data_IF_891977268995
#
_entry.id   IF_891977268995
#
_cell.length_a   1.000
_cell.length_b   1.000
_cell.length_c   1.000
_cell.angle_alpha   90.00
_cell.angle_beta   90.00
_cell.angle_gamma   90.00
#
_symmetry.space_group_name_H-M   'P 1'
#
loop_
_entity.id
_entity.type
_entity.pdbx_description
1 polymer ?
#
# COMPACT_ATOMS: atom_id res chain seq x y z
N UNK A 1 6.66 -9.54 5.02
CA UNK A 1 6.46 -8.69 3.75
C UNK A 1 5.10 -7.26 4.79
N UNK A 2 5.53 -6.25 4.54
CA UNK A 2 4.55 -4.74 5.54
C UNK A 2 3.10 -5.24 5.46
N UNK A 3 2.53 -5.72 3.95
CA UNK A 3 1.24 -5.87 3.93
C UNK A 3 0.63 -7.51 4.80
N UNK A 4 1.49 -8.37 4.64
CA UNK A 4 1.17 -9.25 5.66
C UNK A 4 1.29 -8.93 7.09
N UNK A 5 2.30 -8.27 7.61
CA UNK A 5 2.54 -7.74 9.22
C UNK A 5 1.06 -6.68 9.52
N UNK A 6 0.60 -5.75 8.84
CA UNK A 6 -0.65 -5.02 8.79
C UNK A 6 -1.95 -6.30 8.50
N UNK A 7 -2.15 -7.09 7.98
CA UNK A 7 -3.25 -7.70 8.16
C UNK A 7 -3.24 -8.55 9.48
N UNK A 8 -2.67 -9.12 9.88
CA UNK A 8 -2.06 -9.33 10.89
C UNK A 8 -2.29 -8.73 12.36
N UNK A 9 -1.85 -7.82 12.10
CA UNK A 9 -2.41 -6.58 13.67
C UNK A 9 -3.80 -5.87 13.19
N UNK A 10 -4.76 -6.26 11.95
CA UNK A 10 -5.78 -6.13 11.74
C UNK A 10 -6.82 -7.78 12.28
N UNK A 11 -6.46 -8.44 12.26
CA UNK A 11 -6.90 -9.65 12.60
C UNK A 11 -6.67 -11.01 11.79
N UNK A 12 -6.23 -10.65 10.43
CA UNK A 12 -6.10 -11.93 9.46
C UNK A 12 -5.14 -12.53 10.39
N UNK A 13 -5.54 -14.18 10.13
CA UNK A 13 -4.70 -15.48 10.93
C UNK A 13 -3.79 -16.02 9.80
N UNK A 14 -4.28 -15.58 8.44
CA UNK A 14 -3.40 -16.26 7.36
C UNK A 14 -2.60 -14.52 6.65
N UNK A 15 -1.58 -15.28 5.76
CA UNK A 15 -0.91 -14.01 4.77
C UNK A 15 -1.67 -13.17 3.95
N UNK A 16 -1.53 -12.30 3.56
CA UNK A 16 -2.40 -11.10 2.65
C UNK A 16 -2.15 -11.61 1.27
N UNK A 17 -0.92 -11.65 1.23
CA UNK A 17 -0.12 -12.24 -0.31
C UNK A 17 0.42 -13.26 0.69
N UNK A 18 0.36 -14.69 -0.30
CA UNK A 18 0.07 -15.96 -0.31
C UNK A 18 1.71 -16.30 -1.46
N UNK A 19 2.83 -16.79 -0.88
CA UNK A 19 4.28 -16.60 -2.15
C UNK A 19 3.38 -17.64 -3.06
N UNK A 20 3.40 -17.82 -4.36
CA UNK A 20 3.19 -18.86 -5.23
C UNK A 20 4.64 -19.46 -5.73
N UNK A 21 4.33 -20.56 -6.75
CA UNK A 21 5.49 -20.66 -7.72
C UNK A 21 5.57 -19.83 -8.39
N UNK A 22 7.25 -19.50 -9.01
CA UNK A 22 7.74 -18.58 -9.76
C UNK A 22 8.93 -19.26 -10.45
N UNK A 23 8.88 -19.67 -11.73
CA UNK A 23 10.00 -20.39 -12.22
C UNK A 23 10.86 -19.24 -13.12
N UNK A 24 11.93 -19.84 -13.47
CA UNK A 24 12.90 -18.73 -14.18
C UNK A 24 13.04 -19.65 -15.64
N UNK A 25 12.59 -19.63 -16.51
CA UNK A 25 12.85 -19.86 -17.71
C UNK A 25 13.21 -19.23 -18.97
N UNK A 26 13.96 -19.64 -19.52
CA UNK A 26 14.83 -18.72 -21.10
C UNK A 26 15.12 -17.18 -20.61
N UNK A 27 15.24 -16.99 -19.53
CA UNK A 27 15.97 -15.81 -19.23
C UNK A 27 14.06 -15.04 -18.32
N UNK A 28 12.94 -15.87 -18.48
CA UNK A 28 11.81 -14.94 -18.12
C UNK A 28 11.35 -15.84 -16.21
N UNK A 29 10.71 -14.88 -15.87
CA UNK A 29 10.13 -15.54 -14.70
C UNK A 29 8.39 -15.92 -15.87
N UNK A 30 8.26 -17.08 -14.89
CA UNK A 30 6.73 -17.80 -15.61
C UNK A 30 6.34 -17.98 -13.87
N UNK A 31 4.70 -17.71 -13.47
CA UNK A 31 4.35 -17.94 -12.37
C UNK A 31 3.02 -18.56 -13.14
N UNK A 32 2.63 -19.92 -12.23
CA UNK A 32 1.78 -21.15 -12.93
C UNK A 32 0.58 -20.39 -12.12
N UNK A 33 -0.76 -19.87 -12.76
CA UNK A 33 -1.79 -19.92 -11.96
C UNK A 33 -2.49 -20.85 -11.59
N UNK A 34 -2.50 -21.29 -10.42
CA UNK A 34 -3.40 -22.90 -9.69
C UNK A 34 -4.92 -22.24 -9.37
N UNK A 35 -4.89 -21.10 -8.49
CA UNK A 35 -6.11 -20.66 -8.46
C UNK A 35 -6.54 -19.35 -8.92
N UNK A 36 -7.88 -19.37 -9.30
CA UNK A 36 -8.51 -17.97 -9.91
C UNK A 36 -8.11 -16.82 -8.87
N UNK A 37 -7.90 -15.60 -9.05
CA UNK A 37 -7.65 -14.60 -8.08
C UNK A 37 -6.97 -13.21 -9.17
N UNK A 38 -6.27 -12.65 -7.74
CA UNK A 38 -5.21 -11.23 -7.76
C UNK A 38 -3.69 -11.99 -7.93
N UNK A 39 -3.52 -11.77 -8.40
CA UNK A 39 -2.00 -12.18 -8.58
C UNK A 39 -0.86 -10.52 -8.70
N UNK A 40 0.40 -10.60 -7.83
CA UNK A 40 1.49 -9.67 -7.89
C UNK A 40 2.72 -10.41 -8.07
N UNK A 41 3.77 -9.41 -8.74
CA UNK A 41 5.03 -9.85 -8.71
C UNK A 41 5.70 -8.77 -7.76
N UNK A 42 6.80 -9.58 -6.87
CA UNK A 42 7.69 -8.20 -6.41
C UNK A 42 9.01 -8.79 -6.77
N UNK A 43 9.92 -7.67 -7.35
CA UNK A 43 11.17 -7.87 -7.76
C UNK A 43 11.69 -6.52 -7.55
N UNK A 44 13.09 -7.14 -7.01
CA UNK A 44 13.84 -6.69 -6.50
C UNK A 44 15.44 -6.58 -6.85
N UNK A 45 15.64 -6.83 -8.08
CA UNK A 45 17.12 -7.02 -8.77
C UNK A 45 17.50 -5.52 -9.03
N UNK A 46 16.51 -4.69 -9.42
CA UNK A 46 16.43 -3.46 -9.55
C UNK A 46 17.58 -2.49 -11.14
N UNK A 47 17.83 -4.06 -11.90
CA UNK A 47 18.63 -3.91 -13.06
C UNK A 47 17.70 -3.91 -14.15
N UNK A 48 16.20 -3.93 -14.44
CA UNK A 48 15.16 -3.29 -15.10
C UNK A 48 14.72 -2.53 -15.04
N UNK A 49 14.36 -1.23 -15.94
CA UNK A 49 13.90 -0.15 -16.28
C UNK A 49 12.40 -0.16 -16.67
N UNK A 50 11.89 -1.50 -17.41
CA UNK A 50 10.63 -1.58 -18.05
C UNK A 50 10.72 -2.97 -17.62
N UNK A 51 9.52 -3.65 -16.99
CA UNK A 51 8.73 -4.84 -16.91
C UNK A 51 7.63 -5.18 -17.65
N UNK A 52 7.76 -6.20 -17.94
CA UNK A 52 6.44 -6.50 -19.18
C UNK A 52 5.62 -7.99 -18.91
N UNK A 53 4.47 -7.80 -18.17
CA UNK A 53 3.83 -9.13 -17.72
C UNK A 53 2.45 -9.62 -18.63
N UNK A 54 2.55 -10.67 -19.46
CA UNK A 54 1.87 -11.34 -20.41
C UNK A 54 1.11 -12.29 -19.85
N UNK A 55 0.10 -12.42 -19.63
CA UNK A 55 -1.57 -13.58 -19.45
C UNK A 55 -2.25 -13.90 -20.62
N UNK A 56 -2.20 -14.38 -21.03
CA UNK A 56 -2.96 -15.17 -22.56
C UNK A 56 -2.56 -13.96 -23.02
N UNK A 57 -3.84 -13.23 -23.87
CA UNK A 57 -3.68 -12.07 -24.63
C UNK A 57 -3.69 -10.84 -23.97
N UNK A 58 -3.45 -10.59 -22.91
CA UNK A 58 -3.58 -9.37 -21.69
C UNK A 58 -1.87 -9.11 -21.65
N UNK A 59 -1.68 -7.91 -21.72
CA UNK A 59 -0.51 -7.43 -21.38
C UNK A 59 -0.59 -6.05 -20.84
N UNK A 60 0.78 -6.13 -19.74
CA UNK A 60 0.67 -4.88 -18.76
C UNK A 60 2.18 -4.65 -18.86
N UNK A 61 2.33 -3.31 -18.63
CA UNK A 61 3.84 -2.83 -18.69
C UNK A 61 4.31 -1.94 -17.41
N UNK A 62 5.21 -2.25 -16.91
CA UNK A 62 5.97 -1.82 -15.42
C UNK A 62 7.20 -0.25 -15.96
N UNK A 63 7.03 0.80 -15.60
CA UNK A 63 8.26 1.66 -15.87
C UNK A 63 8.64 1.62 -14.55
N UNK A 64 10.06 2.38 -14.94
CA UNK A 64 10.41 2.52 -13.67
C UNK A 64 10.90 2.05 -12.38
N UNK A 65 11.37 0.47 -12.93
CA UNK A 65 11.67 -0.82 -11.99
C UNK A 65 12.84 -0.41 -11.61
N UNK A 66 13.92 -0.21 -11.55
CA UNK A 66 15.03 0.15 -11.60
C UNK A 66 15.61 0.35 -9.79
N UNK A 67 14.43 0.05 -8.91
CA UNK A 67 14.37 -0.11 -7.53
C UNK A 67 13.22 -1.35 -7.69
N UNK A 68 12.83 -1.23 -6.23
CA UNK A 68 11.84 -3.08 -5.49
C UNK A 68 10.57 -2.33 -6.02
N UNK A 69 9.85 -3.20 -6.67
CA UNK A 69 8.78 -3.01 -7.22
C UNK A 69 7.71 -3.28 -6.91
N UNK A 70 6.68 -3.56 -6.15
CA UNK A 70 5.43 -4.08 -6.15
C UNK A 70 4.58 -4.55 -7.48
N UNK A 71 4.57 -5.69 -8.73
CA UNK A 71 4.18 -5.34 -9.71
C UNK A 71 2.61 -6.33 -9.42
N UNK A 72 1.61 -5.07 -9.73
CA UNK A 72 0.04 -5.63 -9.94
C UNK A 72 0.12 -6.14 -11.44
N UNK A 73 0.05 -7.50 -10.85
CA UNK A 73 -0.25 -8.66 -12.61
C UNK A 73 -1.57 -8.58 -12.73
N UNK A 74 -2.55 -8.39 -11.67
CA UNK A 74 -4.00 -8.36 -11.93
C UNK A 74 -4.90 -9.82 -11.71
N UNK A 75 -6.06 -9.61 -11.86
CA UNK A 75 -6.94 -10.69 -11.95
C UNK A 75 -6.71 -11.93 -13.23
N UNK A 76 -5.99 -13.10 -12.91
CA UNK A 76 -5.71 -14.22 -13.21
C UNK A 76 -6.45 -15.39 -12.90
N UNK A 77 -6.64 -16.20 -13.67
CA UNK A 77 -7.87 -17.25 -14.00
C UNK A 77 -6.86 -18.95 -13.81
N UNK A 78 -7.45 -19.64 -12.96
CA UNK A 78 -6.61 -20.90 -12.71
C UNK A 78 -6.27 -21.26 -13.90
N UNK A 79 -5.22 -21.92 -14.25
CA UNK A 79 -4.69 -22.75 -15.59
C UNK A 79 -3.84 -21.59 -16.42
N UNK A 80 -4.14 -20.27 -16.06
CA UNK A 80 -3.42 -19.53 -17.17
C UNK A 80 -1.83 -19.23 -16.62
N UNK A 81 -0.76 -18.73 -17.10
CA UNK A 81 0.67 -18.51 -17.05
C UNK A 81 0.63 -17.06 -17.01
N UNK A 82 1.77 -16.50 -16.14
CA UNK A 82 2.28 -15.29 -16.04
C UNK A 82 3.29 -15.14 -16.59
N UNK A 83 3.91 -14.30 -17.72
CA UNK A 83 5.03 -14.30 -17.69
C UNK A 83 5.38 -12.97 -17.94
N UNK A 84 6.79 -12.90 -17.69
CA UNK A 84 7.35 -11.60 -17.34
C UNK A 84 9.12 -11.30 -17.84
N UNK A 85 8.76 -10.64 -18.44
CA UNK A 85 10.21 -10.58 -19.85
C UNK A 85 10.60 -9.06 -19.03
N UNK A 86 11.54 -8.48 -19.56
CA UNK A 86 12.44 -7.09 -19.44
C UNK A 86 13.11 -7.43 -20.66
N UNK A 87 13.23 -5.83 -21.41
CA UNK A 87 14.30 -5.69 -23.03
C UNK A 87 15.37 -5.42 -21.72
N UNK A 88 15.82 -5.07 -21.12
CA UNK A 88 17.06 -4.03 -20.49
C UNK A 88 17.96 -5.47 -19.66
N UNK A 89 17.87 -6.70 -19.94
CA UNK A 89 18.19 -7.49 -19.05
C UNK A 89 17.94 -8.85 -19.37
N UNK A 90 19.27 -10.16 -19.69
CA UNK A 90 18.98 -11.29 -20.48
C UNK A 90 18.04 -11.99 -18.77
N UNK A 91 17.87 -11.71 -18.38
CA UNK A 91 16.68 -12.20 -16.85
C UNK A 91 16.36 -11.68 -15.87
N UNK A 92 15.08 -11.97 -15.83
CA UNK A 92 14.39 -11.26 -14.78
C UNK A 92 13.98 -12.22 -14.03
N UNK A 93 14.21 -12.00 -12.34
CA UNK A 93 13.82 -12.88 -11.45
C UNK A 93 12.55 -12.20 -10.57
N UNK A 94 11.37 -12.48 -10.51
CA UNK A 94 10.05 -11.64 -9.23
C UNK A 94 9.84 -12.96 -9.00
N UNK A 95 9.44 -12.64 -7.43
CA UNK A 95 8.63 -13.19 -6.48
C UNK A 95 7.16 -13.17 -7.15
N UNK A 96 6.50 -14.61 -7.13
CA UNK A 96 4.83 -14.15 -7.26
C UNK A 96 4.30 -14.16 -6.29
N UNK A 97 3.15 -13.85 -5.79
CA UNK A 97 2.42 -13.40 -5.14
C UNK A 97 1.02 -13.83 -5.75
N UNK A 98 -0.37 -14.69 -4.38
CA UNK A 98 -1.35 -14.51 -4.78
C UNK A 98 -2.07 -13.86 -3.88
N UNK A 99 -3.06 -13.22 -3.40
CA UNK A 99 -3.80 -12.37 -2.63
C UNK A 99 -4.90 -13.11 -2.22
N UNK A 100 -4.88 -13.29 -0.61
CA UNK A 100 -5.54 -14.34 -0.23
C UNK A 100 -6.89 -13.49 0.10
N UNK A 101 -8.06 -13.42 -0.43
CA UNK A 101 -9.29 -13.27 0.03
C UNK A 101 -9.82 -13.08 1.07
N UNK A 102 -9.46 -14.17 1.93
CA UNK A 102 -9.96 -14.23 3.46
C UNK A 102 -9.42 -13.69 4.44
N UNK A 103 -7.98 -13.60 3.74
CA UNK A 103 -7.06 -12.23 4.80
C UNK A 103 -7.12 -11.14 4.60
N UNK A 104 -7.77 -10.66 3.36
CA UNK A 104 -8.25 -9.47 3.14
C UNK A 104 -9.57 -9.07 3.57
N UNK A 105 -10.66 -9.92 3.73
CA UNK A 105 -11.89 -9.56 4.14
C UNK A 105 -11.89 -9.50 5.25
N UNK A 106 -11.13 -10.04 6.31
CA UNK A 106 -10.93 -10.07 8.17
C UNK A 106 -10.21 -8.63 8.19
N UNK A 107 -9.29 -8.18 7.70
CA UNK A 107 -8.31 -6.96 7.72
C UNK A 107 -9.29 -5.92 7.37
N UNK A 108 -9.92 -5.86 5.85
CA UNK A 108 -11.19 -4.98 5.52
C UNK A 108 -12.05 -5.06 6.79
N UNK A 109 -12.58 -6.02 7.37
CA UNK A 109 -13.86 -5.99 8.20
C UNK A 109 -13.74 -4.95 9.55
N UNK A 110 -12.49 -5.25 9.89
CA UNK A 110 -11.92 -4.67 11.27
C UNK A 110 -11.39 -2.90 10.53
N UNK A 111 -10.92 -2.67 9.91
CA UNK A 111 -11.14 -1.63 9.62
C UNK A 111 -12.20 -0.89 9.25
N UNK A 112 -13.00 -1.33 8.68
CA UNK A 112 -14.57 -1.10 8.25
C UNK A 112 -15.59 -0.95 9.39
N UNK A 113 -15.16 -1.18 10.66
CA UNK A 113 -16.12 -0.96 12.09
C UNK A 113 -15.88 0.31 12.21
N UNK A 114 -14.92 1.04 12.16
CA UNK A 114 -15.19 2.45 12.48
C UNK A 114 -13.87 3.23 11.54
N UNK A 115 -14.75 4.32 10.65
CA UNK A 115 -14.33 4.93 9.71
C UNK A 115 -14.59 6.25 9.91
N UNK A 116 -13.46 7.17 9.51
CA UNK A 116 -13.59 8.80 9.82
C UNK A 116 -15.00 9.55 8.79
N UNK A 117 -15.65 9.89 9.42
CA UNK A 117 -16.74 10.61 8.34
C UNK A 117 -15.53 11.88 7.61
N UNK A 118 -15.17 11.49 6.56
CA UNK A 118 -14.75 12.79 5.85
C UNK A 118 -15.82 14.66 5.69
N UNK A 119 -15.11 15.38 6.17
CA UNK A 119 -16.02 16.62 6.31
C UNK A 119 -15.59 17.61 5.00
N UNK A 120 -14.58 17.86 5.08
CA UNK A 120 -13.69 18.21 3.61
C UNK A 120 -12.43 17.80 3.63
N UNK A 121 -11.84 18.05 2.15
CA UNK A 121 -10.45 17.96 1.77
C UNK A 121 -9.56 18.70 0.80
N UNK A 122 -8.57 18.75 0.80
CA UNK A 122 -7.73 19.53 0.07
C UNK A 122 -6.14 19.05 -0.35
N UNK A 123 -5.60 19.51 -0.71
CA UNK A 123 -4.25 19.14 -1.34
C UNK A 123 -3.14 19.66 0.20
N UNK A 124 -3.96 20.58 1.10
CA UNK A 124 -2.92 20.80 2.29
C UNK A 124 -4.02 21.26 3.47
N UNK A 125 -5.14 20.46 3.41
CA UNK A 125 -5.89 20.17 4.58
C UNK A 125 -7.26 19.09 4.38
N UNK A 126 -7.31 18.11 5.65
CA UNK A 126 -8.40 16.84 5.77
C UNK A 126 -9.11 17.58 6.67
N UNK A 127 -10.41 17.68 6.48
CA UNK A 127 -11.10 17.83 8.02
C UNK A 127 -12.19 16.41 8.24
N UNK A 128 -12.24 15.84 9.54
CA UNK A 128 -13.27 15.01 9.53
C UNK A 128 -13.40 14.72 10.91
N UNK A 129 -14.98 13.37 11.12
CA UNK A 129 -14.87 13.73 12.58
C UNK A 129 -15.36 11.99 12.83
N UNK A 130 -15.03 11.30 13.95
CA UNK A 130 -14.76 9.97 14.35
C UNK A 130 -15.44 9.68 15.24
N UNK A 131 -16.41 9.08 16.09
CA UNK A 131 -17.05 8.40 17.08
C UNK A 131 -16.30 6.93 17.43
N UNK A 132 -15.74 7.56 18.23
CA UNK A 132 -14.36 5.86 18.72
C UNK A 132 -15.11 5.36 19.87
N UNK A 133 -15.32 4.05 19.56
CA UNK A 133 -16.17 3.01 20.44
C UNK A 133 -15.06 2.47 21.77
N UNK A 134 -13.98 2.42 21.42
CA UNK A 134 -12.65 1.56 21.99
C UNK A 134 -11.40 2.55 21.55
N UNK A 135 -10.49 2.62 22.60
CA UNK A 135 -9.86 3.45 22.24
C UNK A 135 -8.46 2.72 21.29
N UNK A 136 -8.13 3.33 20.63
CA UNK A 136 -7.09 2.51 19.75
C UNK A 136 -6.54 3.42 18.49
N UNK A 137 -6.39 3.32 17.36
CA UNK A 137 -5.45 4.15 16.30
C UNK A 137 -6.36 4.29 15.19
N UNK A 138 -5.79 5.65 14.90
CA UNK A 138 -6.72 6.30 13.60
C UNK A 138 -5.93 5.77 12.71
N UNK A 139 -6.05 5.03 11.25
CA UNK A 139 -4.83 4.80 10.32
C UNK A 139 -5.34 5.78 9.24
N UNK A 140 -4.29 6.85 9.11
CA UNK A 140 -4.91 7.16 7.21
C UNK A 140 -4.47 6.93 6.42
N UNK A 141 -4.57 6.71 4.81
CA UNK A 141 -4.02 6.54 3.69
C UNK A 141 -3.44 7.90 3.11
N UNK A 142 -3.02 8.36 4.56
CA UNK A 142 -2.26 9.79 3.98
C UNK A 142 -0.70 9.30 3.96
N UNK A 143 0.00 9.62 3.08
CA UNK A 143 1.24 9.24 3.00
C UNK A 143 2.30 10.68 4.44
N UNK A 144 3.06 10.08 5.20
CA UNK A 144 3.66 10.55 5.90
C UNK A 144 4.66 11.47 5.55
N UNK A 145 4.61 13.00 6.14
CA UNK A 145 5.58 13.97 5.49
C UNK A 145 5.53 14.78 6.82
N UNK A 146 7.16 15.87 7.19
CA UNK A 146 7.07 16.70 7.93
C UNK A 146 6.42 17.53 8.14
N UNK A 147 5.75 18.31 6.74
CA UNK A 147 4.56 19.21 6.53
C UNK A 147 3.22 19.03 7.04
N UNK A 148 2.96 17.78 7.77
CA UNK A 148 1.99 17.61 8.01
C UNK A 148 1.52 18.10 9.84
N UNK A 149 0.81 18.62 10.42
CA UNK A 149 0.48 19.13 11.49
C UNK A 149 -1.24 18.66 12.09
N UNK A 150 -1.24 17.77 13.11
CA UNK A 150 -2.46 16.89 12.91
C UNK A 150 -3.01 17.73 14.21
N UNK A 151 -4.13 17.85 14.67
CA UNK A 151 -5.05 18.40 15.29
C UNK A 151 -6.40 17.40 16.00
N UNK A 152 -6.39 17.28 17.28
CA UNK A 152 -7.58 16.27 17.66
C UNK A 152 -8.20 17.14 18.88
N UNK A 153 -9.68 17.68 18.48
CA UNK A 153 -10.14 18.07 19.26
C UNK A 153 -10.00 19.57 19.09
N UNK A 154 -9.13 20.23 18.70
CA UNK A 154 -8.49 21.63 18.25
C UNK A 154 -7.24 21.75 18.80
N UNK A 155 -6.80 20.55 19.55
CA UNK A 155 -5.41 21.02 20.51
C UNK A 155 -4.52 20.21 19.16
N UNK A 156 -3.36 20.65 18.41
CA UNK A 156 -2.52 20.10 17.99
C UNK A 156 -1.47 18.83 18.59
N UNK A 157 -1.69 17.80 18.13
CA UNK A 157 -0.80 16.47 18.52
C UNK A 157 0.10 15.96 18.06
N UNK A 158 0.72 14.93 18.87
CA UNK A 158 1.88 14.49 17.68
C UNK A 158 1.43 12.86 17.45
N UNK A 159 1.80 12.37 15.94
CA UNK A 159 1.11 11.52 15.38
C UNK A 159 1.92 10.55 15.12
N UNK A 160 1.95 9.04 15.04
CA UNK A 160 2.84 7.85 14.74
C UNK A 160 2.92 7.58 13.77
N UNK A 161 4.11 7.07 12.87
CA UNK A 161 4.23 6.83 11.67
C UNK A 161 4.20 5.25 11.80
N UNK A 162 2.74 4.98 10.65
CA UNK A 162 2.88 3.60 10.28
C UNK A 162 3.59 2.52 9.28
N UNK A 163 4.19 1.76 9.45
CA UNK A 163 4.95 1.05 8.66
C UNK A 163 6.20 2.65 7.94
N UNK A 164 6.69 3.38 8.48
CA UNK A 164 6.97 4.51 8.19
C UNK A 164 6.91 5.08 7.19
N UNK A 165 5.48 5.12 6.58
CA UNK A 165 5.00 5.61 5.35
C UNK A 165 3.78 6.11 5.32
N UNK A 166 2.71 5.69 6.83
CA UNK A 166 1.32 6.72 6.70
C UNK A 166 0.94 6.97 8.05
N UNK A 167 0.23 8.20 8.32
CA UNK A 167 0.10 8.62 9.21
C UNK A 167 -1.03 8.35 10.21
N UNK A 168 -0.61 7.59 11.71
CA UNK A 168 -1.19 7.11 12.61
C UNK A 168 -1.87 7.72 13.85
N UNK A 169 -2.95 8.28 14.18
CA UNK A 169 -3.24 8.63 15.40
C UNK A 169 -4.24 8.02 16.12
N UNK A 170 -3.10 8.07 17.69
CA UNK A 170 -4.02 7.31 18.84
C UNK A 170 -5.31 8.17 19.38
N UNK A 171 -5.87 7.85 19.47
CA UNK A 171 -7.48 8.27 20.27
C UNK A 171 -8.05 7.36 21.23
N UNK A 172 -8.71 8.08 22.09
CA UNK A 172 -9.13 7.67 23.20
C UNK A 172 -10.90 7.00 22.95
N UNK A 173 -11.62 6.81 23.49
CA UNK A 173 -12.68 6.19 23.46
C UNK A 173 -13.98 7.58 23.35
N UNK A 174 -14.54 8.05 22.32
CA UNK A 174 -15.26 9.26 22.49
C UNK A 174 -15.43 9.70 20.92
N UNK A 175 -15.92 11.20 20.87
CA UNK A 175 -16.29 11.78 19.39
C UNK A 175 -15.32 12.66 19.54
N UNK A 176 -14.33 12.49 18.09
CA UNK A 176 -13.13 13.16 18.06
C UNK A 176 -13.41 14.16 17.02
N UNK A 177 -13.28 15.38 16.70
CA UNK A 177 -12.78 15.95 15.15
C UNK A 177 -10.97 16.26 14.98
N UNK A 178 -10.98 15.69 13.93
CA UNK A 178 -9.56 15.44 13.35
C UNK A 178 -9.41 16.82 12.53
N UNK A 179 -8.12 17.49 12.35
CA UNK A 179 -7.50 18.18 11.17
C UNK A 179 -6.46 17.56 10.80
N UNK A 180 -6.22 17.47 9.87
CA UNK A 180 -4.68 17.90 9.25
C UNK A 180 -4.34 19.18 8.46
N UNK A 181 -3.12 19.71 8.58
CA UNK A 181 -2.95 20.68 7.67
C UNK A 181 -1.36 20.31 7.15
N UNK A 182 -1.29 20.86 6.31
CA UNK A 182 -0.27 20.63 5.32
C UNK A 182 0.46 22.17 5.54
N UNK A 183 2.00 22.62 6.20
CA UNK A 183 2.62 23.76 5.78
C UNK A 183 3.72 23.11 5.40
N UNK A 184 4.18 23.78 3.50
CA UNK A 184 5.66 23.29 3.16
C UNK A 184 6.23 23.27 3.83
N UNK A 185 7.48 22.43 4.38
CA UNK A 185 8.44 22.55 5.26
C UNK A 185 9.30 23.66 4.51
N UNK A 186 10.33 24.94 5.34
CA UNK A 186 11.14 26.10 5.13
C UNK A 186 10.34 26.66 4.21
N UNK A 187 9.40 26.73 3.65
CA UNK A 187 8.66 27.93 2.80
C UNK A 187 8.84 29.78 3.67
N UNK A 188 8.88 29.45 4.80
CA UNK A 188 8.89 31.05 6.09
C UNK A 188 10.22 31.20 5.65
N UNK A 189 11.45 30.08 5.63
CA UNK A 189 12.69 30.28 5.89
C UNK A 189 13.17 30.88 3.93
N UNK A 190 12.63 30.03 2.69
CA UNK A 190 12.95 30.54 1.48
C UNK A 190 12.31 31.80 1.13
N UNK A 191 11.32 32.11 1.34
CA UNK A 191 10.67 33.60 1.37
C UNK A 191 11.50 34.52 2.34
N UNK A 192 12.34 34.41 3.25
CA UNK A 192 13.09 35.37 4.11
C UNK A 192 14.21 35.79 3.25
N UNK A 193 14.67 34.49 2.52
CA UNK A 193 16.05 34.80 1.91
C UNK A 193 15.84 35.33 0.15
N UNK A 194 14.91 35.64 0.15
CA UNK A 194 14.79 36.13 -1.51
C UNK A 194 14.30 37.31 -1.30
#
# INVERSE_FOLDING_TARGET
MAQNELAYALGATENLLEPVDAELHDGKTVIQVTETGYYYGYYTMKDAKTITATTGNRTRTFSKCDHVYLLDLGYCEAGEDITLTSADTDQILVQGYRLNDVAFQAAYHTLSQQTMELKSYSDSRIEGSINVKKAGTLLLSVPDDEGWHVFVDGEEVDYEHFCDAFISIPLKEGSHDIILKYTTPNLKLGALLS
#
